data_IF_884923637284
#
_entry.id   IF_884923637284
#
_cell.length_a   1.000
_cell.length_b   1.000
_cell.length_c   1.000
_cell.angle_alpha   90.00
_cell.angle_beta   90.00
_cell.angle_gamma   90.00
#
_symmetry.space_group_name_H-M   'P 1'
#
loop_
_entity.id
_entity.type
_entity.pdbx_description
1 polymer ?
#
# COMPACT_ATOMS: atom_id res chain seq x y z
N UNK A 1 37.90 -20.10 -8.65
CA UNK A 1 38.42 -18.65 -8.28
C UNK A 1 37.72 -17.92 -9.41
N UNK A 2 37.20 -16.76 -8.12
CA UNK A 2 37.42 -15.36 -8.51
C UNK A 2 35.91 -14.25 -8.44
N UNK A 3 35.37 -13.75 -6.86
CA UNK A 3 34.81 -13.05 -6.38
C UNK A 3 34.88 -12.38 -6.81
N UNK A 4 33.95 -11.02 -7.25
CA UNK A 4 33.80 -9.51 -7.02
C UNK A 4 32.96 -8.92 -6.02
N UNK A 5 33.65 -7.76 -5.14
CA UNK A 5 32.82 -7.44 -4.67
C UNK A 5 32.58 -6.06 -5.07
N UNK A 6 31.79 -5.07 -4.73
CA UNK A 6 31.67 -3.63 -4.84
C UNK A 6 31.08 -3.18 -3.67
N UNK A 7 32.40 -2.99 -3.12
CA UNK A 7 31.62 -1.67 -1.96
C UNK A 7 31.32 -0.50 -2.43
N UNK A 8 30.47 0.55 -2.03
CA UNK A 8 30.34 1.95 -2.58
C UNK A 8 29.94 2.38 -1.39
N UNK A 9 30.50 3.22 -0.40
CA UNK A 9 30.71 4.00 0.65
C UNK A 9 30.13 5.51 0.47
N UNK A 10 29.33 6.23 0.62
CA UNK A 10 28.97 7.84 0.54
C UNK A 10 28.88 7.87 2.02
N UNK A 11 29.95 8.81 2.46
CA UNK A 11 29.18 9.66 3.99
C UNK A 11 29.15 10.78 3.61
N UNK A 12 29.17 11.69 4.90
CA UNK A 12 29.01 13.06 4.97
C UNK A 12 27.82 14.00 4.47
N UNK A 13 27.19 14.89 5.44
CA UNK A 13 28.18 15.90 6.56
C UNK A 13 26.49 16.34 7.73
N UNK A 14 27.17 16.28 8.58
CA UNK A 14 26.07 16.72 9.58
C UNK A 14 26.38 18.58 9.50
N UNK A 15 25.35 19.31 9.77
CA UNK A 15 25.57 20.89 10.25
C UNK A 15 24.12 20.86 11.24
N UNK A 16 25.09 21.05 12.26
CA UNK A 16 23.95 21.82 13.70
C UNK A 16 24.14 23.47 13.54
N UNK A 17 23.31 23.76 13.97
CA UNK A 17 22.97 25.29 14.02
C UNK A 17 22.46 25.25 15.26
N UNK A 18 23.47 25.53 16.52
CA UNK A 18 22.50 25.96 17.99
C UNK A 18 22.43 27.27 17.81
N UNK A 19 21.23 28.30 18.60
CA UNK A 19 21.29 29.58 18.68
C UNK A 19 20.41 29.33 19.94
N UNK A 20 20.85 29.93 21.20
CA UNK A 20 20.25 29.61 22.16
C UNK A 20 20.02 30.95 23.00
N UNK A 21 18.71 30.96 24.19
CA UNK A 21 18.35 31.95 24.85
C UNK A 21 18.18 33.36 24.75
N UNK A 22 17.04 33.92 25.68
CA UNK A 22 15.84 33.58 26.61
C UNK A 22 14.98 34.91 26.94
N UNK A 23 14.07 34.76 27.14
CA UNK A 23 13.39 36.18 27.48
C UNK A 23 11.47 35.91 28.13
N UNK A 24 11.06 35.07 28.78
CA UNK A 24 9.89 35.31 29.16
C UNK A 24 9.22 36.74 29.56
N UNK A 25 8.30 37.29 29.70
CA UNK A 25 6.99 36.27 30.34
C UNK A 25 5.67 37.48 29.98
N UNK A 26 4.22 36.59 29.71
CA UNK A 26 2.92 36.63 30.26
C UNK A 26 2.40 36.38 29.76
N UNK A 27 1.52 35.76 29.99
CA UNK A 27 -0.06 34.74 29.69
C UNK A 27 -1.08 35.46 30.55
N UNK A 28 -2.30 36.08 30.29
CA UNK A 28 -3.72 34.79 29.78
C UNK A 28 -4.31 34.74 29.24
N UNK A 29 -5.81 34.54 29.14
CA UNK A 29 -5.85 33.13 28.87
C UNK A 29 -7.40 33.10 28.01
N UNK A 30 -6.73 32.48 26.47
CA UNK A 30 -8.55 32.35 25.82
C UNK A 30 -8.43 30.93 24.70
N UNK A 31 -9.43 30.39 25.56
CA UNK A 31 -10.24 28.81 24.62
C UNK A 31 -9.15 28.14 23.68
N UNK A 32 -8.89 27.00 25.05
CA UNK A 32 -8.98 25.18 23.97
C UNK A 32 -10.08 25.13 23.77
N UNK A 33 -10.46 25.11 22.27
CA UNK A 33 -11.12 24.77 21.09
C UNK A 33 -10.51 23.37 20.15
N UNK A 34 -10.89 22.45 21.37
CA UNK A 34 -10.21 20.96 21.02
C UNK A 34 -11.13 20.89 19.48
N UNK A 35 -10.33 21.03 18.53
CA UNK A 35 -11.09 20.66 16.94
C UNK A 35 -10.58 18.91 17.34
N UNK A 36 -11.90 18.12 17.38
CA UNK A 36 -11.81 16.50 17.09
C UNK A 36 -11.83 16.34 15.62
N UNK A 37 -10.49 16.10 15.31
CA UNK A 37 -10.18 15.50 13.61
C UNK A 37 -11.21 14.42 13.68
N UNK A 38 -12.00 14.54 13.73
CA UNK A 38 -13.12 13.16 13.06
C UNK A 38 -11.56 12.50 11.67
N UNK A 39 -11.42 11.73 12.27
CA UNK A 39 -10.71 10.41 11.35
C UNK A 39 -11.98 9.60 10.91
N UNK A 40 -11.93 10.56 9.27
CA UNK A 40 -12.41 9.98 8.34
C UNK A 40 -12.24 8.55 8.05
N UNK A 41 -12.33 7.59 8.40
CA UNK A 41 -12.59 6.28 8.05
C UNK A 41 -13.13 6.52 6.56
N UNK A 42 -12.18 6.58 5.33
CA UNK A 42 -12.83 5.91 4.10
C UNK A 42 -12.47 4.60 3.63
N UNK A 43 -13.98 4.55 4.00
CA UNK A 43 -14.41 3.07 3.68
C UNK A 43 -14.06 2.41 2.12
N UNK A 44 -13.21 1.93 2.15
CA UNK A 44 -12.33 1.24 0.78
C UNK A 44 -13.61 0.82 0.38
N UNK A 45 -14.26 1.06 -0.44
CA UNK A 45 -15.08 0.46 -1.36
C UNK A 45 -14.02 -1.24 -2.08
N UNK A 46 -14.53 -2.25 -1.59
CA UNK A 46 -13.46 -3.32 -1.46
C UNK A 46 -13.75 -3.98 -3.06
N UNK A 47 -11.74 -3.66 -3.69
CA UNK A 47 -11.64 -3.75 -4.75
C UNK A 47 -11.40 -5.43 -5.21
N UNK A 48 -12.22 -5.63 -5.79
CA UNK A 48 -12.58 -7.13 -6.59
C UNK A 48 -11.21 -7.90 -6.80
N UNK A 49 -10.14 -8.27 -5.29
CA UNK A 49 -9.08 -9.09 -5.81
C UNK A 49 -9.43 -9.87 -5.20
N UNK A 50 -7.88 -10.78 -5.40
CA UNK A 50 -8.28 -12.49 -4.97
C UNK A 50 -8.93 -12.42 -3.16
N UNK A 51 -9.75 -13.57 -3.23
CA UNK A 51 -11.22 -14.21 -2.05
C UNK A 51 -10.25 -13.66 -1.13
N UNK A 52 -10.50 -12.71 0.14
CA UNK A 52 -9.62 -11.96 0.90
C UNK A 52 -9.69 -13.02 2.16
N UNK A 53 -8.11 -13.88 2.43
CA UNK A 53 -8.00 -15.63 3.22
C UNK A 53 -8.74 -14.93 4.68
N UNK A 54 -9.10 -13.08 5.50
CA UNK A 54 -8.85 -13.44 6.51
C UNK A 54 -10.71 -13.64 6.90
N UNK A 55 -11.36 -13.59 5.29
CA UNK A 55 -13.20 -13.84 6.12
C UNK A 55 -13.15 -15.13 5.92
N UNK A 56 -12.21 -15.85 5.69
CA UNK A 56 -12.46 -17.51 5.84
C UNK A 56 -11.77 -17.83 7.40
N UNK A 57 -10.65 -17.39 7.66
CA UNK A 57 -10.38 -18.22 8.85
C UNK A 57 -11.15 -18.34 9.86
N UNK A 58 -12.14 -17.40 10.71
CA UNK A 58 -13.03 -17.43 11.72
C UNK A 58 -13.73 -18.21 11.83
N UNK A 59 -14.07 -19.29 10.69
CA UNK A 59 -15.13 -20.34 10.14
C UNK A 59 -14.35 -21.65 10.07
N UNK A 60 -12.50 -21.30 10.38
CA UNK A 60 -12.05 -22.69 10.84
C UNK A 60 -11.69 -23.29 11.92
N UNK A 61 -12.93 -22.95 13.28
CA UNK A 61 -12.63 -23.41 14.34
C UNK A 61 -11.35 -23.23 14.57
N UNK A 62 -10.38 -22.30 15.14
CA UNK A 62 -8.93 -22.28 14.81
C UNK A 62 -8.70 -22.18 16.56
N UNK A 63 -7.93 -22.64 17.48
CA UNK A 63 -7.69 -22.79 18.32
C UNK A 63 -7.64 -21.37 19.17
N UNK A 64 -7.19 -21.40 20.40
CA UNK A 64 -6.39 -20.48 21.43
C UNK A 64 -5.21 -20.24 20.50
N UNK A 65 -4.34 -21.51 20.90
CA UNK A 65 -3.22 -21.29 20.33
C UNK A 65 -2.76 -20.94 18.73
N UNK A 66 -3.94 -21.55 18.08
CA UNK A 66 -3.28 -20.76 16.54
C UNK A 66 -3.92 -19.35 16.01
N UNK A 67 -5.35 -19.21 17.12
CA UNK A 67 -5.52 -17.31 17.19
C UNK A 67 -4.25 -16.71 17.38
N UNK A 68 -3.39 -17.19 18.58
CA UNK A 68 -2.00 -16.08 18.64
C UNK A 68 -1.36 -16.74 17.47
N UNK A 69 -0.96 -17.44 16.90
CA UNK A 69 -0.18 -17.84 15.88
C UNK A 69 -0.35 -16.96 14.87
N UNK A 70 -1.93 -16.49 14.11
CA UNK A 70 -2.26 -15.75 13.04
C UNK A 70 -1.98 -14.54 13.31
N UNK A 71 -2.59 -14.18 15.03
CA UNK A 71 -2.03 -12.32 14.99
C UNK A 71 -0.57 -12.31 14.82
N UNK A 72 0.33 -13.26 15.39
CA UNK A 72 2.18 -12.84 14.96
C UNK A 72 2.28 -12.38 13.64
N UNK A 73 1.53 -13.62 12.90
CA UNK A 73 1.55 -13.50 11.22
C UNK A 73 1.31 -12.09 10.57
N UNK A 74 0.08 -11.77 11.31
CA UNK A 74 -0.18 -10.82 10.89
C UNK A 74 0.03 -9.39 11.49
N UNK A 75 1.14 -9.58 12.47
CA UNK A 75 2.08 -8.25 12.56
C UNK A 75 3.02 -8.63 11.77
N UNK A 76 3.72 -9.58 11.82
CA UNK A 76 5.10 -9.97 10.95
C UNK A 76 4.93 -9.11 9.62
N UNK A 77 3.29 -9.34 8.82
CA UNK A 77 3.28 -8.90 7.59
C UNK A 77 2.39 -8.01 7.43
N UNK A 78 2.18 -6.77 8.55
CA UNK A 78 1.11 -5.69 8.77
C UNK A 78 2.14 -4.60 7.40
N UNK A 79 1.20 -4.47 6.45
CA UNK A 79 2.07 -3.62 5.49
C UNK A 79 0.72 -2.88 4.60
N UNK A 80 1.08 -1.61 4.48
CA UNK A 80 -0.19 -0.99 4.02
C UNK A 80 -0.26 -1.43 2.61
N UNK A 81 -1.47 -1.50 1.86
CA UNK A 81 -1.65 -1.42 0.56
C UNK A 81 -0.68 -0.55 -0.50
N UNK A 82 -0.06 -0.62 -0.96
CA UNK A 82 0.35 0.57 -1.69
C UNK A 82 -0.21 1.41 -2.30
N UNK A 83 -0.36 2.87 -2.34
CA UNK A 83 -0.99 3.67 -2.48
C UNK A 83 0.27 4.92 -3.20
N UNK A 84 -0.69 5.56 -4.93
CA UNK A 84 -0.10 6.22 -5.42
C UNK A 84 0.35 7.52 -4.73
N UNK A 85 1.66 8.24 -4.75
CA UNK A 85 2.04 9.08 -3.97
C UNK A 85 1.27 10.29 -4.53
N UNK A 86 1.35 11.43 -3.75
CA UNK A 86 0.44 12.48 -3.94
C UNK A 86 1.31 13.24 -5.15
N UNK A 87 2.25 13.44 -4.99
CA UNK A 87 3.68 13.86 -5.97
C UNK A 87 2.83 12.87 -7.19
N UNK A 88 3.32 11.80 -7.65
CA UNK A 88 2.58 11.22 -8.76
C UNK A 88 1.34 10.66 -9.42
N UNK A 89 0.36 11.38 -8.27
CA UNK A 89 -0.66 11.56 -8.61
C UNK A 89 -0.82 12.92 -8.93
N UNK A 90 -0.46 13.97 -8.87
CA UNK A 90 -0.30 15.63 -9.21
C UNK A 90 0.21 15.17 -10.49
N UNK A 91 1.59 14.51 -10.59
CA UNK A 91 1.93 14.23 -12.35
C UNK A 91 1.59 13.90 -13.50
N UNK A 92 0.30 12.56 -12.63
CA UNK A 92 -1.03 12.66 -13.61
C UNK A 92 -1.95 13.10 -13.96
N UNK A 93 -2.23 13.97 -13.03
CA UNK A 93 -3.48 14.84 -13.27
C UNK A 93 -3.13 16.35 -14.23
N UNK A 94 -1.78 16.52 -14.19
CA UNK A 94 -0.94 17.41 -14.84
C UNK A 94 -0.92 16.54 -16.63
N UNK A 95 -0.52 15.23 -16.40
CA UNK A 95 -0.22 15.00 -18.29
C UNK A 95 -1.54 14.30 -18.44
N UNK A 96 -2.87 13.99 -17.43
CA UNK A 96 -4.04 14.42 -18.02
C UNK A 96 -4.41 15.88 -18.75
N UNK A 97 -4.04 16.55 -18.40
CA UNK A 97 -4.54 18.30 -18.66
C UNK A 97 -3.65 18.22 -19.98
N UNK A 98 -2.33 17.73 -19.73
CA UNK A 98 -1.32 17.49 -21.22
C UNK A 98 -1.73 16.86 -22.32
N UNK A 99 -2.59 16.01 -21.93
CA UNK A 99 -3.86 15.30 -23.02
C UNK A 99 -4.60 15.78 -23.85
N UNK A 100 -5.25 16.78 -22.99
CA UNK A 100 -6.49 17.65 -23.26
C UNK A 100 -5.97 18.70 -24.10
N UNK A 101 -4.77 19.38 -24.02
CA UNK A 101 -4.20 20.26 -24.95
C UNK A 101 -3.75 19.64 -26.32
N UNK A 102 -3.21 18.69 -26.32
CA UNK A 102 -2.58 17.73 -27.54
C UNK A 102 -3.80 17.30 -27.99
N UNK A 103 -5.36 17.50 -27.69
CA UNK A 103 -6.18 17.14 -29.08
C UNK A 103 -7.08 18.06 -29.35
N UNK A 104 -7.05 19.01 -28.32
CA UNK A 104 -7.96 20.55 -28.81
C UNK A 104 -6.94 21.46 -29.71
N UNK A 105 -5.55 21.50 -30.09
CA UNK A 105 -4.79 21.83 -30.51
C UNK A 105 -5.00 21.81 -32.35
N UNK A 106 -4.72 22.67 -32.96
CA UNK A 106 -4.90 22.66 -34.30
C UNK A 106 -3.79 21.88 -34.55
N UNK A 107 -2.76 21.53 -34.42
CA UNK A 107 -1.77 20.96 -35.03
C UNK A 107 -1.09 20.06 -33.36
N UNK A 108 -0.96 18.78 -33.84
CA UNK A 108 -0.96 17.62 -33.18
C UNK A 108 0.69 17.73 -32.66
N UNK A 109 0.88 17.94 -31.90
CA UNK A 109 2.64 17.80 -31.54
C UNK A 109 3.06 16.11 -30.56
N UNK A 110 3.22 15.42 -31.84
CA UNK A 110 3.78 14.07 -31.88
C UNK A 110 5.06 13.75 -30.60
N UNK A 111 6.14 14.61 -30.64
CA UNK A 111 7.33 14.54 -29.62
C UNK A 111 6.49 15.02 -28.46
N UNK A 112 5.64 15.86 -28.34
CA UNK A 112 5.17 15.77 -26.76
C UNK A 112 3.80 14.81 -26.09
N UNK A 113 3.44 14.43 -27.83
CA UNK A 113 2.66 13.47 -26.96
C UNK A 113 3.40 11.69 -26.82
N UNK A 114 4.76 11.47 -27.24
CA UNK A 114 5.33 10.48 -27.25
C UNK A 114 6.02 10.52 -25.85
N UNK A 115 6.39 11.90 -25.14
CA UNK A 115 7.13 12.03 -24.16
C UNK A 115 6.04 11.66 -23.12
N UNK A 116 4.67 12.50 -23.16
CA UNK A 116 3.67 12.51 -22.05
C UNK A 116 3.29 10.69 -21.53
N UNK A 117 2.89 9.85 -22.77
CA UNK A 117 3.11 8.59 -22.91
C UNK A 117 4.07 7.97 -22.09
N UNK A 118 5.37 8.14 -22.26
CA UNK A 118 6.81 7.47 -21.74
C UNK A 118 6.28 7.60 -20.31
N UNK A 119 6.33 8.98 -19.88
CA UNK A 119 6.36 9.34 -18.26
C UNK A 119 4.98 8.69 -17.74
N UNK A 120 3.74 8.68 -18.17
CA UNK A 120 2.90 7.83 -17.54
C UNK A 120 3.01 6.42 -17.23
N UNK A 121 3.84 6.01 -18.27
CA UNK A 121 4.45 4.64 -18.08
C UNK A 121 5.16 3.77 -17.28
N UNK A 122 6.06 5.09 -17.22
CA UNK A 122 7.09 4.80 -15.87
C UNK A 122 6.36 4.58 -14.31
N UNK A 123 5.34 6.06 -14.48
CA UNK A 123 4.16 5.53 -13.10
C UNK A 123 3.32 4.72 -13.09
N UNK A 124 2.93 3.96 -14.03
CA UNK A 124 2.06 3.09 -13.95
C UNK A 124 3.30 1.57 -13.30
N UNK A 125 4.30 1.80 -14.36
CA UNK A 125 5.26 0.36 -13.90
C UNK A 125 5.87 0.55 -12.16
N UNK A 126 6.15 1.90 -12.27
CA UNK A 126 6.37 1.99 -10.54
C UNK A 126 5.09 1.56 -9.63
N UNK A 127 4.02 1.27 -9.82
CA UNK A 127 2.93 1.29 -8.88
C UNK A 127 2.75 0.04 -9.26
N UNK A 128 2.63 -0.65 -9.79
CA UNK A 128 2.06 -2.08 -10.38
C UNK A 128 3.53 -2.54 -9.58
N UNK A 129 4.80 -2.57 -9.62
CA UNK A 129 5.98 -3.36 -9.06
C UNK A 129 5.38 -3.17 -7.60
N UNK A 130 4.91 -1.64 -7.12
CA UNK A 130 4.85 -2.30 -5.79
C UNK A 130 3.47 -2.50 -5.16
N UNK A 131 2.64 -2.97 -6.18
CA UNK A 131 1.58 -3.56 -5.93
C UNK A 131 2.15 -5.03 -5.78
N UNK A 132 2.77 -5.78 -7.04
CA UNK A 132 3.30 -6.84 -6.84
C UNK A 132 4.01 -7.40 -5.64
N UNK A 133 4.98 -6.40 -4.96
CA UNK A 133 5.31 -6.79 -4.00
C UNK A 133 4.82 -6.97 -2.46
N UNK A 134 3.83 -5.76 -2.43
CA UNK A 134 2.67 -6.09 -1.93
C UNK A 134 1.62 -7.59 -1.69
N UNK A 135 1.36 -7.72 -2.94
CA UNK A 135 0.60 -9.14 -3.19
C UNK A 135 1.84 -9.99 -3.07
N UNK A 136 2.54 -10.02 -3.07
CA UNK A 136 4.00 -11.34 -2.82
C UNK A 136 3.81 -11.32 -1.16
N UNK A 137 4.05 -10.06 -0.42
CA UNK A 137 4.06 -10.48 0.81
C UNK A 137 2.85 -10.96 1.40
N UNK A 138 1.55 -10.56 1.13
CA UNK A 138 0.02 -11.14 1.40
C UNK A 138 0.18 -12.88 0.78
N UNK A 139 0.92 -13.37 -0.19
CA UNK A 139 1.26 -14.51 -0.51
C UNK A 139 2.04 -15.39 0.61
N UNK A 140 2.97 -14.94 0.90
CA UNK A 140 3.63 -15.38 2.34
C UNK A 140 2.81 -15.12 3.53
N UNK A 141 2.07 -14.18 3.93
CA UNK A 141 1.35 -14.11 4.96
C UNK A 141 -0.03 -15.42 4.99
N UNK A 142 -0.34 -15.57 3.58
CA UNK A 142 -0.99 -16.59 3.57
C UNK A 142 -0.66 -17.98 3.49
N UNK A 143 0.90 -18.11 2.89
CA UNK A 143 1.12 -19.64 3.28
C UNK A 143 1.72 -19.35 4.60
N UNK A 144 1.89 -18.61 5.73
CA UNK A 144 2.47 -19.15 6.91
C UNK A 144 1.08 -19.47 7.57
N UNK A 145 -0.30 -18.98 7.76
CA UNK A 145 -1.19 -19.04 8.09
C UNK A 145 -1.61 -20.65 7.54
N UNK A 146 -1.56 -20.97 6.46
CA UNK A 146 -1.82 -22.35 6.26
C UNK A 146 -0.98 -23.38 7.08
N UNK A 147 0.12 -23.19 7.28
CA UNK A 147 1.13 -24.44 7.71
C UNK A 147 0.87 -24.39 9.22
N UNK A 148 0.18 -23.33 9.95
CA UNK A 148 -0.28 -23.92 11.61
C UNK A 148 -1.60 -24.08 11.58
N UNK A 149 -2.02 -24.99 10.16
CA UNK A 149 -3.60 -25.40 10.15
C UNK A 149 -3.69 -26.97 10.57
N UNK A 150 -4.48 -27.61 11.15
CA UNK A 150 -4.09 -28.86 10.81
C UNK A 150 -4.87 -29.63 9.69
N UNK A 151 -4.50 -30.84 9.18
CA UNK A 151 -4.94 -31.12 7.78
C UNK A 151 -6.57 -30.88 7.99
N UNK A 152 -7.36 -31.35 8.42
CA UNK A 152 -8.79 -30.76 8.36
C UNK A 152 -9.04 -29.55 7.93
N UNK A 153 -8.42 -28.76 8.59
CA UNK A 153 -8.72 -27.24 8.95
C UNK A 153 -7.78 -27.46 7.07
N UNK A 154 -7.26 -27.45 6.67
CA UNK A 154 -6.43 -27.09 5.45
C UNK A 154 -7.36 -27.67 4.43
N UNK A 155 -8.04 -28.50 4.52
CA UNK A 155 -9.16 -29.11 3.50
C UNK A 155 -10.22 -28.10 3.59
N UNK A 156 -10.65 -27.68 4.46
CA UNK A 156 -11.77 -26.90 4.81
C UNK A 156 -11.56 -25.40 4.47
N UNK A 157 -10.38 -24.93 4.64
CA UNK A 157 -10.23 -23.76 3.98
C UNK A 157 -9.99 -23.43 2.33
N UNK A 158 -9.55 -24.64 1.77
CA UNK A 158 -9.58 -24.50 0.35
C UNK A 158 -11.56 -24.86 -0.24
N UNK A 159 -12.12 -25.16 0.33
CA UNK A 159 -13.36 -25.44 0.16
C UNK A 159 -14.09 -24.13 0.44
N UNK A 160 -14.17 -23.53 1.28
CA UNK A 160 -14.73 -22.31 1.24
C UNK A 160 -13.93 -20.97 0.35
N UNK A 161 -12.78 -20.84 0.40
CA UNK A 161 -11.97 -20.51 -1.07
C UNK A 161 -13.14 -20.23 -2.17
N UNK A 162 -12.92 -21.71 -2.50
CA UNK A 162 -13.60 -22.22 -3.99
C UNK A 162 -15.57 -21.49 -3.85
N UNK A 163 -15.45 -21.43 -2.34
CA UNK A 163 -17.47 -21.07 -2.08
C UNK A 163 -17.44 -19.48 -2.11
N UNK A 164 -16.74 -19.19 -2.07
CA UNK A 164 -16.26 -17.55 -1.69
C UNK A 164 -16.25 -16.87 -3.11
N UNK A 165 -15.57 -17.62 -3.76
CA UNK A 165 -14.75 -17.29 -5.42
C UNK A 165 -16.26 -17.45 -6.18
N UNK A 166 -17.29 -18.42 -6.32
CA UNK A 166 -18.41 -18.76 -6.95
C UNK A 166 -19.06 -17.63 -6.36
N UNK A 167 -19.57 -16.85 -4.98
CA UNK A 167 -20.12 -15.55 -4.79
C UNK A 167 -19.81 -14.71 -5.40
N UNK A 168 -18.38 -14.04 -5.06
CA UNK A 168 -17.68 -12.91 -5.85
C UNK A 168 -18.63 -13.07 -7.39
N UNK A 169 -17.89 -14.16 -7.93
CA UNK A 169 -18.58 -14.58 -9.78
C UNK A 169 -19.41 -14.10 -9.86
N UNK A 170 -20.80 -14.24 -9.19
CA UNK A 170 -22.33 -14.32 -9.63
C UNK A 170 -23.21 -13.35 -9.06
N UNK A 171 -22.22 -12.29 -8.04
CA UNK A 171 -22.39 -10.79 -8.19
C UNK A 171 -22.19 -9.58 -9.54
N UNK A 172 -21.59 -10.47 -10.39
CA UNK A 172 -21.37 -9.35 -11.26
C UNK A 172 -22.68 -9.37 -12.61
#
# INVERSE_FOLDING_TARGET
MKTFIRVVTLAALSSMSMGAFAAGTEQPPTAVVTETETVVVHEQKPVLGPVNPHSILPQLNLSNQQRALVQKIDHQYASQRPLMSNENRQILANLQQERKNLVVNKQFDDVKAKNMIAQEQRLWAEQQQARADYDFLQLKREHDIYQILTPKQQQQYWRLRQQQKLLHSRAR
#
